data_IF_357255586295
#
_entry.id   IF_357255586295
#
_cell.length_a   1.000
_cell.length_b   1.000
_cell.length_c   1.000
_cell.angle_alpha   90.00
_cell.angle_beta   90.00
_cell.angle_gamma   90.00
#
_symmetry.space_group_name_H-M   'P 1'
#
loop_
_entity.id
_entity.type
_entity.pdbx_description
1 polymer ?
#
# COMPACT_ATOMS: atom_id res chain seq x y z
N UNK A 1 8.84 1.28 -20.06
CA UNK A 1 8.69 2.23 -21.65
C UNK A 1 10.45 2.16 -21.58
N UNK A 2 10.95 3.03 -20.72
CA UNK A 2 12.06 3.63 -20.88
C UNK A 2 13.43 2.95 -20.71
N UNK A 3 13.21 1.54 -20.92
CA UNK A 3 14.71 0.43 -21.06
C UNK A 3 15.26 0.50 -19.82
N UNK A 4 15.02 1.06 -18.77
CA UNK A 4 16.31 1.42 -17.72
C UNK A 4 16.71 2.66 -17.52
N UNK A 5 16.84 3.06 -18.59
CA UNK A 5 17.39 4.68 -19.18
C UNK A 5 16.80 5.78 -17.91
N UNK A 6 17.69 6.49 -17.30
CA UNK A 6 17.35 7.68 -16.31
C UNK A 6 17.16 8.63 -16.55
N UNK A 7 17.53 9.23 -18.08
CA UNK A 7 17.13 10.35 -18.92
C UNK A 7 16.15 10.65 -19.04
N UNK A 8 15.54 8.98 -20.17
CA UNK A 8 14.39 8.97 -20.64
C UNK A 8 13.29 8.80 -19.44
N UNK A 9 13.34 8.44 -18.28
CA UNK A 9 12.65 8.41 -17.53
C UNK A 9 12.07 9.78 -16.59
N UNK A 10 13.51 10.43 -16.72
CA UNK A 10 13.25 11.59 -15.85
C UNK A 10 12.24 12.46 -17.23
N UNK A 11 12.80 12.24 -17.88
CA UNK A 11 12.24 13.08 -19.42
C UNK A 11 10.46 12.99 -19.62
N UNK A 12 10.29 12.00 -19.30
CA UNK A 12 9.11 11.17 -19.38
C UNK A 12 8.10 11.36 -18.24
N UNK A 13 8.50 11.75 -17.14
CA UNK A 13 7.77 12.40 -16.31
C UNK A 13 7.82 13.76 -15.81
N UNK A 14 8.91 14.47 -16.24
CA UNK A 14 8.34 15.77 -16.71
C UNK A 14 7.49 16.41 -17.71
N UNK A 15 7.44 15.56 -18.85
CA UNK A 15 6.30 15.71 -19.55
C UNK A 15 5.06 15.38 -19.06
N UNK A 16 4.98 14.45 -18.86
CA UNK A 16 3.26 13.69 -17.98
C UNK A 16 3.03 15.15 -16.81
N UNK A 17 4.28 15.39 -16.54
CA UNK A 17 3.22 16.29 -14.70
C UNK A 17 3.43 17.58 -15.59
N UNK A 18 4.38 17.94 -16.45
CA UNK A 18 4.00 19.55 -16.93
C UNK A 18 2.45 19.58 -18.31
N UNK A 19 1.98 18.72 -18.61
CA UNK A 19 1.06 17.79 -19.67
C UNK A 19 0.10 18.29 -18.47
N UNK A 20 -0.14 17.37 -17.75
CA UNK A 20 -1.04 16.93 -17.06
C UNK A 20 -1.44 17.86 -15.33
N UNK A 21 -0.17 17.98 -14.84
CA UNK A 21 -0.61 18.54 -13.67
C UNK A 21 -0.29 17.58 -12.49
N UNK A 22 -0.28 16.40 -13.10
CA UNK A 22 -0.29 15.56 -12.17
C UNK A 22 0.62 13.88 -12.59
N UNK A 23 0.91 13.06 -11.40
CA UNK A 23 1.83 11.93 -12.59
C UNK A 23 0.70 10.51 -12.53
N UNK A 24 1.25 10.05 -13.62
CA UNK A 24 0.69 9.24 -14.27
C UNK A 24 1.11 7.87 -14.76
N UNK A 25 1.88 6.56 -14.33
CA UNK A 25 2.55 5.73 -15.85
C UNK A 25 1.44 5.59 -16.72
N UNK A 26 2.02 6.02 -18.01
CA UNK A 26 0.81 5.49 -19.18
C UNK A 26 0.80 4.24 -19.53
N UNK A 27 1.58 3.12 -18.72
CA UNK A 27 1.37 1.41 -19.07
C UNK A 27 0.07 0.87 -17.97
N UNK A 28 0.49 1.61 -16.72
CA UNK A 28 -0.16 0.63 -15.48
C UNK A 28 -1.04 1.62 -14.96
N UNK A 29 -1.55 2.65 -15.60
CA UNK A 29 -2.35 3.96 -14.88
C UNK A 29 -1.99 4.32 -13.43
N UNK A 30 -1.21 3.81 -12.63
CA UNK A 30 -0.62 4.36 -11.58
C UNK A 30 -0.05 5.60 -11.86
N UNK A 31 -0.13 6.13 -10.47
CA UNK A 31 0.35 7.56 -9.97
C UNK A 31 1.54 7.15 -9.22
N UNK A 32 1.39 6.41 -8.23
CA UNK A 32 2.12 6.15 -7.06
C UNK A 32 1.90 6.84 -5.67
N UNK A 33 2.68 6.87 -4.81
CA UNK A 33 2.13 7.82 -3.57
C UNK A 33 3.78 8.53 -3.79
N UNK A 34 3.75 9.67 -2.39
CA UNK A 34 4.77 10.41 -2.49
C UNK A 34 5.16 10.70 -0.77
N UNK A 35 5.91 11.28 -0.51
CA UNK A 35 6.47 11.70 1.05
C UNK A 35 6.96 12.92 0.69
N UNK A 36 6.74 13.65 1.82
CA UNK A 36 7.25 15.35 1.90
C UNK A 36 6.94 15.92 2.97
N UNK A 37 7.66 17.26 3.06
CA UNK A 37 7.16 18.03 4.31
C UNK A 37 6.12 19.26 4.20
N UNK A 38 5.30 19.36 4.82
CA UNK A 38 4.14 20.52 4.83
C UNK A 38 4.92 21.66 4.85
N UNK A 39 4.31 22.10 3.63
CA UNK A 39 5.36 23.63 3.45
C UNK A 39 4.52 24.59 3.72
N UNK A 40 2.99 24.59 3.36
CA UNK A 40 1.58 25.47 3.76
C UNK A 40 0.47 24.38 3.95
N UNK A 41 -0.34 25.26 5.12
CA UNK A 41 -1.84 24.46 5.60
C UNK A 41 -2.54 25.65 5.11
N UNK A 42 -3.91 25.61 4.72
CA UNK A 42 -4.49 26.70 4.33
C UNK A 42 -5.63 26.83 5.67
N UNK A 43 -5.40 28.62 5.80
CA UNK A 43 -6.03 28.93 6.76
C UNK A 43 -7.61 28.37 7.19
N UNK A 44 -8.15 28.20 6.89
CA UNK A 44 -9.51 27.23 7.23
C UNK A 44 -9.59 25.90 7.43
N UNK A 45 -8.52 25.39 7.30
CA UNK A 45 -7.72 23.67 7.31
C UNK A 45 -6.91 23.88 9.10
N UNK A 46 -6.66 25.15 8.92
CA UNK A 46 -5.80 25.32 10.52
C UNK A 46 -6.76 25.65 12.06
N UNK A 47 -8.24 25.69 11.66
CA UNK A 47 -9.30 26.17 12.00
C UNK A 47 -10.49 24.91 12.75
N UNK A 48 -10.11 23.90 11.93
CA UNK A 48 -10.83 22.67 11.68
C UNK A 48 -10.52 21.80 12.73
N UNK A 49 -11.87 21.63 13.39
CA UNK A 49 -11.47 20.56 14.79
C UNK A 49 -11.02 19.19 14.52
N UNK A 50 -9.80 19.03 14.99
CA UNK A 50 -9.33 17.51 15.08
C UNK A 50 -8.21 17.22 14.11
N UNK A 51 -7.53 18.56 13.38
CA UNK A 51 -6.79 18.89 12.02
C UNK A 51 -5.67 19.19 13.42
N UNK A 52 -4.53 17.85 12.59
CA UNK A 52 -3.17 17.73 13.36
C UNK A 52 -2.02 18.25 12.97
N UNK A 53 -2.25 18.59 11.09
CA UNK A 53 -0.85 18.37 10.70
C UNK A 53 -0.47 20.19 11.09
N UNK A 54 1.36 20.27 10.98
CA UNK A 54 1.68 21.59 10.90
C UNK A 54 2.88 21.52 9.99
N UNK A 55 2.93 23.01 9.96
CA UNK A 55 4.12 23.26 9.01
C UNK A 55 5.19 22.81 9.21
N UNK A 56 5.97 21.81 8.43
CA UNK A 56 7.36 21.10 8.69
C UNK A 56 6.76 19.80 9.00
N UNK A 57 5.78 19.21 9.26
CA UNK A 57 5.64 17.97 9.61
C UNK A 57 6.09 16.84 7.90
N UNK A 58 5.97 15.66 8.61
CA UNK A 58 7.26 15.14 7.21
C UNK A 58 5.78 14.33 7.47
N UNK A 59 5.09 13.71 6.11
CA UNK A 59 3.87 12.90 5.53
C UNK A 59 4.04 12.06 4.22
N UNK A 60 3.40 11.19 4.26
CA UNK A 60 3.02 10.10 3.42
C UNK A 60 1.85 10.02 2.65
N UNK A 61 1.50 10.53 1.51
CA UNK A 61 0.55 10.60 1.10
C UNK A 61 -0.23 9.43 0.85
N UNK A 62 -1.82 8.88 1.20
CA UNK A 62 -1.62 7.86 0.76
C UNK A 62 -3.28 7.59 -0.31
N UNK A 63 -2.98 8.99 -0.95
CA UNK A 63 -3.65 9.18 -1.97
C UNK A 63 -2.55 9.37 -3.71
N UNK A 64 -2.92 8.05 -4.63
CA UNK A 64 -2.34 8.20 -5.88
C UNK A 64 -1.86 9.42 -6.15
N UNK A 65 -0.68 9.67 -6.58
CA UNK A 65 -0.25 10.84 -7.60
C UNK A 65 -0.92 11.19 -8.89
N UNK A 66 -1.52 10.42 -9.59
CA UNK A 66 -2.53 10.59 -10.69
C UNK A 66 -3.66 11.23 -10.41
N UNK A 67 -4.11 11.42 -8.90
CA UNK A 67 -5.39 12.23 -8.58
C UNK A 67 -4.70 13.36 -7.64
N UNK A 68 -3.00 13.71 -7.41
CA UNK A 68 -2.48 14.75 -7.08
C UNK A 68 -2.24 16.05 -7.72
N UNK A 69 -2.89 17.41 -7.56
CA UNK A 69 -1.59 17.42 -8.15
C UNK A 69 0.22 18.13 -8.03
N UNK A 70 0.45 18.46 -8.93
CA UNK A 70 1.91 18.09 -8.51
C UNK A 70 2.48 18.97 -10.12
N UNK A 71 3.06 19.79 -8.81
CA UNK A 71 4.62 20.61 -10.27
C UNK A 71 5.86 20.07 -9.24
N UNK A 72 6.73 19.55 -10.52
CA UNK A 72 8.23 19.44 -10.14
C UNK A 72 8.64 20.29 -10.77
N UNK A 73 9.62 21.22 -10.26
CA UNK A 73 10.80 21.97 -10.19
C UNK A 73 12.04 21.66 -10.78
N UNK A 74 12.56 20.73 -10.55
CA UNK A 74 13.70 19.90 -10.97
C UNK A 74 13.77 18.25 -10.46
N UNK A 75 14.11 17.09 -10.98
CA UNK A 75 14.61 15.70 -10.35
C UNK A 75 15.87 15.73 -10.43
N UNK A 76 15.83 15.44 -8.68
CA UNK A 76 17.48 15.20 -8.36
C UNK A 76 18.16 13.88 -8.32
N UNK A 77 17.30 12.95 -8.08
CA UNK A 77 17.77 11.31 -8.66
C UNK A 77 16.45 10.80 -8.91
N UNK A 78 17.31 9.44 -9.45
CA UNK A 78 16.17 8.37 -10.09
C UNK A 78 16.93 6.92 -9.78
N UNK A 79 16.02 6.24 -8.50
CA UNK A 79 16.81 5.24 -7.77
C UNK A 79 16.13 3.83 -8.26
N UNK A 80 16.39 3.36 -9.75
CA UNK A 80 15.57 2.59 -10.16
C UNK A 80 15.48 1.01 -9.61
N UNK A 81 16.52 0.62 -8.34
CA UNK A 81 16.55 -0.24 -7.43
C UNK A 81 15.23 -0.53 -6.37
N UNK A 82 14.54 0.82 -6.12
CA UNK A 82 13.58 0.63 -5.48
C UNK A 82 12.52 1.86 -6.19
N UNK A 83 12.72 2.06 -7.19
CA UNK A 83 11.16 2.70 -8.00
C UNK A 83 11.13 4.24 -7.00
N UNK A 84 11.73 4.76 -7.03
CA UNK A 84 11.99 6.10 -6.09
C UNK A 84 12.36 6.94 -6.74
N UNK A 85 11.75 8.64 -7.07
CA UNK A 85 12.70 9.68 -7.48
C UNK A 85 12.38 10.64 -6.49
N UNK A 86 13.78 11.17 -6.50
CA UNK A 86 14.20 13.10 -5.55
C UNK A 86 13.47 13.57 -6.09
N UNK A 87 12.70 14.88 -6.12
CA UNK A 87 12.42 15.95 -6.59
C UNK A 87 12.35 17.14 -5.70
N UNK A 88 12.80 18.34 -6.40
CA UNK A 88 12.39 19.74 -6.33
C UNK A 88 10.86 19.82 -6.75
N UNK A 89 9.96 19.73 -5.86
CA UNK A 89 8.46 19.96 -6.15
C UNK A 89 7.29 20.60 -5.53
N UNK A 90 6.06 20.68 -5.76
CA UNK A 90 5.18 20.87 -4.84
C UNK A 90 3.82 20.29 -5.37
N UNK A 91 3.55 19.39 -4.15
CA UNK A 91 2.16 18.95 -4.70
C UNK A 91 0.94 19.72 -3.54
N UNK A 92 -0.15 19.39 -3.95
CA UNK A 92 -1.74 19.89 -3.32
C UNK A 92 -2.36 18.72 -3.08
N UNK A 93 -2.43 18.63 -1.67
CA UNK A 93 -3.21 17.76 -0.34
C UNK A 93 -4.33 18.28 -0.46
N UNK A 94 -5.66 18.00 -0.97
CA UNK A 94 -7.05 17.76 -0.33
C UNK A 94 -7.92 18.32 0.83
N UNK A 95 -8.35 18.48 1.44
CA UNK A 95 -8.97 18.53 3.03
C UNK A 95 -9.62 16.93 2.84
N UNK A 96 -9.91 15.85 1.87
CA UNK A 96 -10.50 14.82 2.01
C UNK A 96 -9.38 13.97 1.58
N UNK A 97 -8.07 14.18 1.27
CA UNK A 97 -6.74 13.30 0.98
C UNK A 97 -6.38 12.49 2.03
N UNK A 98 -6.41 11.59 2.11
CA UNK A 98 -5.60 10.59 3.32
C UNK A 98 -4.07 10.56 3.06
N UNK A 99 -3.32 10.60 4.24
CA UNK A 99 -2.06 11.14 4.75
C UNK A 99 -1.96 10.39 6.11
N UNK A 100 -0.85 9.89 6.19
CA UNK A 100 -0.10 9.26 7.61
C UNK A 100 1.34 10.51 7.69
N UNK A 101 1.54 10.82 8.95
CA UNK A 101 2.60 11.07 9.51
C UNK A 101 3.75 10.30 9.13
N UNK A 102 4.91 10.57 9.34
CA UNK A 102 6.08 9.44 8.92
C UNK A 102 5.83 8.83 10.21
N UNK A 103 6.31 7.79 10.43
CA UNK A 103 6.82 7.30 11.90
C UNK A 103 7.79 7.39 12.48
N UNK A 104 8.38 8.11 13.39
CA UNK A 104 9.92 8.02 13.99
C UNK A 104 10.69 7.15 14.33
N UNK A 105 10.12 5.92 14.40
CA UNK A 105 10.35 4.24 15.10
C UNK A 105 10.49 3.72 14.03
N UNK A 106 10.47 4.05 13.14
CA UNK A 106 10.93 2.74 12.00
C UNK A 106 11.75 3.05 10.86
N UNK A 107 12.25 2.92 9.83
CA UNK A 107 12.62 3.27 8.77
C UNK A 107 12.41 3.79 7.93
N UNK A 108 11.94 4.84 6.86
CA UNK A 108 10.88 5.38 5.79
C UNK A 108 10.82 4.27 4.79
N UNK A 109 11.59 3.22 3.77
CA UNK A 109 11.50 2.65 3.16
C UNK A 109 10.25 1.27 3.33
N UNK A 110 10.60 1.02 5.09
CA UNK A 110 9.67 0.17 5.71
C UNK A 110 8.27 0.82 6.04
N UNK A 111 8.19 2.13 6.19
CA UNK A 111 7.25 3.01 6.38
C UNK A 111 6.41 3.15 5.42
N UNK A 112 6.98 3.73 4.22
CA UNK A 112 6.46 3.24 2.83
C UNK A 112 6.21 2.06 2.32
N UNK A 113 6.49 1.42 2.58
CA UNK A 113 6.38 -0.02 1.89
C UNK A 113 5.17 -0.73 2.92
N UNK A 114 4.67 -0.15 4.37
CA UNK A 114 3.38 -0.13 4.85
C UNK A 114 2.42 0.72 4.49
N UNK A 115 2.86 1.89 4.25
CA UNK A 115 1.76 2.70 4.20
C UNK A 115 0.97 2.74 2.60
N UNK A 116 2.03 1.96 1.69
CA UNK A 116 1.75 2.40 0.06
C UNK A 116 0.43 1.09 0.39
N UNK A 117 0.13 -0.03 1.54
CA UNK A 117 -0.92 -0.57 0.72
C UNK A 117 -1.40 -1.03 1.98
N UNK A 118 -1.58 0.21 2.89
CA UNK A 118 -2.57 0.12 3.96
C UNK A 118 -3.99 0.01 3.92
N UNK A 119 -4.56 0.47 2.65
CA UNK A 119 -5.84 0.04 2.07
C UNK A 119 -6.62 -0.74 2.64
N UNK A 120 -5.53 -2.12 2.19
CA UNK A 120 -5.91 -3.38 2.40
C UNK A 120 -6.29 -3.79 3.88
N UNK A 121 -5.37 -3.76 4.46
CA UNK A 121 -5.20 -4.45 5.89
C UNK A 121 -6.03 -3.41 6.45
N UNK A 122 -6.72 -2.49 6.74
CA UNK A 122 -7.82 -1.73 6.85
C UNK A 122 -8.94 -1.93 7.17
N UNK A 123 -9.50 -2.49 5.70
CA UNK A 123 -10.98 -3.65 5.35
C UNK A 123 -10.47 -4.58 5.87
N UNK A 124 -9.33 -5.76 6.27
CA UNK A 124 -9.38 -6.80 7.03
C UNK A 124 -9.30 -6.20 8.18
N UNK A 125 -9.54 -5.84 8.74
CA UNK A 125 -9.55 -4.99 10.11
C UNK A 125 -11.25 -4.89 10.49
N UNK A 126 -11.53 -4.14 9.12
CA UNK A 126 -13.28 -3.61 9.86
C UNK A 126 -14.14 -5.03 8.91
N UNK A 127 -13.94 -5.67 8.33
CA UNK A 127 -15.38 -6.40 7.54
C UNK A 127 -15.36 -7.61 8.33
N UNK A 128 -14.38 -8.22 9.04
CA UNK A 128 -14.62 -9.64 9.64
C UNK A 128 -14.97 -9.66 10.75
N UNK A 129 -15.76 -10.24 11.53
CA UNK A 129 -16.41 -10.54 12.90
C UNK A 129 -15.27 -11.63 13.70
N UNK A 130 -15.83 -11.27 15.16
CA UNK A 130 -15.14 -12.39 15.93
C UNK A 130 -15.73 -14.10 15.05
N UNK A 131 -14.93 -14.91 15.31
CA UNK A 131 -15.44 -16.62 14.60
C UNK A 131 -15.32 -16.60 13.18
N UNK A 132 -15.39 -15.52 12.61
CA UNK A 132 -15.35 -15.17 11.02
C UNK A 132 -13.96 -16.27 10.37
N UNK A 133 -14.53 -16.57 8.97
CA UNK A 133 -13.46 -17.18 7.78
C UNK A 133 -13.17 -15.95 7.14
N UNK A 134 -11.44 -16.01 6.90
CA UNK A 134 -10.64 -15.35 6.26
C UNK A 134 -9.91 -15.96 5.03
N UNK A 135 -10.02 -16.11 4.08
CA UNK A 135 -9.18 -16.22 3.17
C UNK A 135 -8.70 -14.55 2.21
N UNK A 136 -7.37 -15.24 2.23
CA UNK A 136 -6.52 -14.32 1.81
C UNK A 136 -5.23 -14.29 0.70
N UNK A 137 -5.85 -14.13 -0.44
CA UNK A 137 -5.14 -14.22 -2.07
C UNK A 137 -3.47 -13.89 -2.04
N UNK A 138 -2.66 -14.35 -2.28
CA UNK A 138 -1.31 -13.47 -2.13
C UNK A 138 -0.80 -13.43 -0.77
N UNK A 139 -1.03 -14.31 -0.38
CA UNK A 139 -0.51 -14.71 1.28
C UNK A 139 0.54 -13.70 1.58
N UNK A 140 1.45 -13.87 0.93
CA UNK A 140 2.94 -14.08 1.34
C UNK A 140 3.70 -12.11 0.75
N UNK A 141 2.73 -11.56 0.13
CA UNK A 141 2.76 -10.21 -0.54
C UNK A 141 2.52 -9.38 0.87
N UNK A 142 3.57 -7.97 0.64
CA UNK A 142 3.29 -7.17 1.51
C UNK A 142 1.59 -7.06 2.22
N UNK A 143 0.98 -6.58 1.23
CA UNK A 143 -0.72 -6.41 1.49
C UNK A 143 -1.16 -7.66 2.52
N UNK A 144 -0.76 -8.93 1.69
CA UNK A 144 -1.01 -10.20 2.30
C UNK A 144 -0.57 -10.26 4.06
N UNK A 145 0.44 -10.10 4.04
CA UNK A 145 0.69 -10.16 5.85
C UNK A 145 0.35 -9.53 6.64
N UNK A 146 -0.12 -8.07 6.14
CA UNK A 146 -0.49 -7.02 6.71
C UNK A 146 -2.17 -7.14 6.96
N UNK A 147 -2.39 -7.40 6.41
CA UNK A 147 -3.95 -7.98 6.58
C UNK A 147 -4.33 -9.16 6.95
N UNK A 148 -3.66 -10.62 6.72
CA UNK A 148 -3.42 -11.92 7.35
C UNK A 148 -2.84 -11.41 9.04
N UNK A 149 -2.36 -9.84 9.60
CA UNK A 149 -2.17 -9.77 10.65
C UNK A 149 -3.54 -9.32 11.66
N UNK A 150 -3.71 -7.92 10.87
CA UNK A 150 -5.57 -7.37 11.19
C UNK A 150 -6.29 -8.45 11.12
N UNK A 151 -6.55 -9.37 10.19
CA UNK A 151 -8.04 -10.43 10.36
C UNK A 151 -7.70 -11.08 11.13
N UNK A 152 -6.04 -11.99 11.43
CA UNK A 152 -6.02 -13.06 12.63
C UNK A 152 -6.61 -11.79 14.22
N UNK A 153 -6.37 -11.30 14.43
CA UNK A 153 -6.79 -10.09 15.45
C UNK A 153 -8.32 -9.67 15.66
N UNK A 154 -9.33 -9.72 14.38
CA UNK A 154 -10.12 -9.48 14.28
C UNK A 154 -10.89 -10.66 14.56
N UNK A 155 -10.82 -11.83 13.77
CA UNK A 155 -11.57 -13.10 14.04
C UNK A 155 -11.20 -13.72 15.53
N UNK A 156 -10.17 -13.40 16.11
CA UNK A 156 -9.89 -14.07 17.01
C UNK A 156 -9.94 -15.60 17.08
N UNK A 157 -9.54 -16.51 18.51
CA UNK A 157 -9.33 -17.43 18.60
C UNK A 157 -10.24 -18.70 18.28
N UNK A 158 -11.93 -18.19 17.51
CA UNK A 158 -12.74 -18.79 17.22
C UNK A 158 -12.55 -18.87 15.52
N UNK A 159 -11.62 -18.06 15.07
CA UNK A 159 -11.93 -17.54 13.48
C UNK A 159 -10.56 -18.46 12.98
N UNK A 160 -10.80 -18.74 12.24
CA UNK A 160 -9.33 -19.14 10.49
C UNK A 160 -9.41 -17.93 9.98
N UNK A 161 -7.88 -17.97 9.57
CA UNK A 161 -7.20 -16.70 8.76
C UNK A 161 -6.52 -18.06 7.76
N UNK A 162 -6.72 -18.07 6.28
CA UNK A 162 -6.33 -18.83 5.50
C UNK A 162 -5.48 -18.25 4.43
N UNK A 163 -4.27 -18.32 4.19
CA UNK A 163 -3.43 -17.44 3.30
C UNK A 163 -3.23 -18.94 2.28
N UNK A 164 -3.35 -17.79 1.22
CA UNK A 164 -3.14 -18.91 -1.02
C UNK A 164 -1.64 -18.10 -0.94
N UNK A 165 -0.79 -19.12 -1.08
CA UNK A 165 0.36 -19.18 -1.72
C UNK A 165 0.71 -20.09 -2.89
N UNK A 166 1.49 -19.26 -4.22
CA UNK A 166 1.33 -20.41 -5.31
C UNK A 166 3.03 -21.21 -5.13
N UNK A 167 4.09 -20.79 -4.41
CA UNK A 167 5.21 -21.42 -4.03
C UNK A 167 5.32 -21.59 -2.57
N UNK A 168 5.29 -23.16 -2.42
CA UNK A 168 5.14 -23.98 -0.91
C UNK A 168 6.68 -23.45 0.00
N UNK A 169 7.42 -23.44 -0.48
CA UNK A 169 8.68 -23.00 -0.29
C UNK A 169 7.93 -21.27 0.84
N UNK A 170 7.30 -20.88 0.70
CA UNK A 170 6.73 -19.69 1.46
C UNK A 170 6.42 -19.93 2.84
N UNK A 171 5.66 -21.24 2.74
CA UNK A 171 4.56 -21.57 3.51
C UNK A 171 5.23 -21.49 5.00
N UNK A 172 6.66 -22.25 5.22
CA UNK A 172 7.01 -22.13 6.58
C UNK A 172 7.33 -20.71 7.38
N UNK A 173 7.56 -19.38 6.48
CA UNK A 173 8.13 -18.52 6.96
C UNK A 173 6.54 -17.88 7.14
N UNK A 174 5.62 -17.81 6.91
CA UNK A 174 4.29 -17.40 7.15
C UNK A 174 3.89 -18.52 8.14
N UNK A 175 3.77 -19.30 8.11
CA UNK A 175 3.38 -20.07 9.25
C UNK A 175 3.96 -19.52 10.43
N UNK A 176 5.20 -19.51 10.61
CA UNK A 176 5.95 -18.95 12.28
C UNK A 176 6.08 -16.99 12.21
N UNK A 177 4.97 -16.89 11.51
CA UNK A 177 5.13 -15.03 11.25
C UNK A 177 3.72 -14.93 12.44
N UNK A 178 3.15 -16.18 12.45
CA UNK A 178 1.48 -16.51 13.41
C UNK A 178 1.02 -15.84 12.90
N UNK A 179 0.59 -15.22 11.52
CA UNK A 179 -0.19 -14.47 10.77
C UNK A 179 -1.80 -15.17 10.07
N UNK A 180 -1.07 -16.46 10.57
CA UNK A 180 -2.45 -17.21 9.29
C UNK A 180 -2.29 -18.89 10.21
N UNK A 181 -3.86 -18.75 10.22
CA UNK A 181 -4.50 -20.16 11.15
C UNK A 181 -3.81 -21.55 9.96
N UNK A 182 -3.69 -21.39 8.78
CA UNK A 182 -3.46 -22.40 7.91
C UNK A 182 -3.01 -21.76 6.52
N UNK A 183 -2.26 -21.88 6.15
CA UNK A 183 -1.45 -21.52 4.73
C UNK A 183 -1.50 -22.75 3.33
N UNK A 184 -2.11 -22.67 2.43
CA UNK A 184 -2.38 -23.62 1.42
C UNK A 184 -1.63 -23.15 0.02
N UNK A 185 -1.01 -24.07 -0.68
CA UNK A 185 -0.31 -23.80 -2.29
C UNK A 185 -1.73 -23.99 -3.34
N UNK A 186 -1.95 -22.62 -3.81
CA UNK A 186 -2.82 -23.35 -5.09
C UNK A 186 -2.14 -21.79 -6.25
N UNK A 187 -2.64 -21.91 -7.13
CA UNK A 187 -3.05 -20.96 -8.36
C UNK A 187 -3.53 -20.46 -8.61
N UNK A 188 -4.16 -19.22 -8.02
CA UNK A 188 -5.17 -18.48 -7.69
C UNK A 188 -5.78 -17.97 -8.97
N UNK A 189 -5.33 -17.87 -10.17
CA UNK A 189 -6.21 -18.17 -11.40
C UNK A 189 -6.85 -19.67 -12.31
N UNK A 190 -6.88 -20.18 -10.74
CA UNK A 190 -7.76 -21.71 -10.85
C UNK A 190 -9.05 -21.43 -9.88
N UNK A 191 -10.22 -20.95 -9.39
CA UNK A 191 -10.63 -20.51 -8.62
C UNK A 191 -11.57 -21.79 -8.08
N UNK A 192 -11.88 -23.25 -8.42
CA UNK A 192 -12.17 -24.21 -8.17
C UNK A 192 -11.53 -24.99 -7.26
N UNK A 193 -9.85 -24.63 -7.40
CA UNK A 193 -8.99 -25.43 -6.71
C UNK A 193 -8.32 -24.62 -5.69
N UNK A 194 -8.80 -23.57 -5.73
CA UNK A 194 -8.46 -22.55 -4.59
C UNK A 194 -9.97 -22.78 -3.69
N UNK A 195 -11.16 -22.48 -3.85
CA UNK A 195 -12.41 -23.14 -3.20
C UNK A 195 -12.00 -24.00 -2.71
N UNK A 196 -12.01 -25.53 -3.37
CA UNK A 196 -11.94 -26.56 -2.50
C UNK A 196 -10.71 -27.09 -1.67
N UNK A 197 -9.47 -26.27 -1.80
CA UNK A 197 -8.26 -26.29 -0.81
C UNK A 197 -8.70 -25.56 0.50
N UNK A 198 -9.41 -24.34 -0.02
CA UNK A 198 -9.94 -23.32 1.42
C UNK A 198 -11.08 -24.04 2.01
N UNK A 199 -11.68 -24.93 1.35
CA UNK A 199 -13.21 -25.36 2.36
C UNK A 199 -12.34 -26.75 3.16
N UNK A 200 -11.34 -27.01 2.77
CA UNK A 200 -10.46 -28.61 3.08
C UNK A 200 -9.95 -27.34 4.59
N UNK A 201 -8.91 -26.68 4.28
CA UNK A 201 -8.96 -25.79 5.30
C UNK A 201 -9.30 -25.41 6.21
N UNK A 202 -10.83 -24.81 5.97
CA UNK A 202 -12.04 -24.77 6.79
C UNK A 202 -12.81 -25.62 7.34
N UNK A 203 -12.11 -26.99 7.66
CA UNK A 203 -13.31 -27.91 7.99
C UNK A 203 -14.36 -28.45 7.49
N UNK A 204 -14.22 -27.71 5.70
CA UNK A 204 -15.67 -27.75 5.11
C UNK A 204 -16.73 -27.02 5.53
N UNK A 205 -16.21 -25.75 5.64
CA UNK A 205 -17.26 -24.90 6.56
C UNK A 205 -16.98 -23.75 4.98
N UNK A 206 -18.43 -22.88 4.78
CA UNK A 206 -17.62 -21.95 3.77
C UNK A 206 -18.03 -20.62 4.40
#
# INVERSE_FOLDING_TARGET
ACGGDEKKIGEMILGIVAERGKQQNPVTGSGGMFKGVVAHIGEDLKKKPGFDLKEGDKIVSLVSLSMTPLKIDKILAIHKDIDRVDIVGKAILFESALYAKMPDDMSEPLALAALDVAGAPAQARKLPHEGDSVLILGANGKSGVLCGWEAMKKVGPKGKVVGVVRNPKQVPGLMELGVYTDVIVADCTKPVEVMEAALAANDGKE
#
